data_IF_113258724936
#
_entry.id   IF_113258724936
#
_cell.length_a   1.000
_cell.length_b   1.000
_cell.length_c   1.000
_cell.angle_alpha   90.00
_cell.angle_beta   90.00
_cell.angle_gamma   90.00
#
_symmetry.space_group_name_H-M   'P 1'
#
loop_
_entity.id
_entity.type
_entity.pdbx_description
1 polymer ?
#
# COMPACT_ATOMS: atom_id res chain seq x y z
N UNK A 1 -8.04 -23.60 23.84
CA UNK A 1 -6.85 -23.28 23.17
C UNK A 1 -7.30 -23.40 21.75
N UNK A 2 -7.44 -21.82 20.80
CA UNK A 2 -8.11 -21.52 20.14
C UNK A 2 -6.91 -21.78 18.79
N UNK A 3 -6.69 -22.41 18.18
CA UNK A 3 -5.64 -22.19 16.69
C UNK A 3 -5.31 -20.96 16.64
N UNK A 4 -4.96 -20.05 16.72
CA UNK A 4 -4.44 -18.88 16.23
C UNK A 4 -4.22 -18.96 14.64
N UNK A 5 -4.96 -18.70 14.12
CA UNK A 5 -4.81 -18.19 12.83
C UNK A 5 -3.63 -17.45 12.69
N UNK A 6 -2.84 -17.72 11.60
CA UNK A 6 -0.91 -16.79 11.72
C UNK A 6 -1.97 -16.00 10.30
N UNK A 7 -2.58 -14.62 10.82
CA UNK A 7 -2.75 -13.71 10.08
C UNK A 7 -1.34 -13.76 8.95
N UNK A 8 -1.75 -14.14 7.64
CA UNK A 8 -0.96 -14.32 6.41
C UNK A 8 -1.11 -12.53 5.88
N UNK A 9 0.45 -11.66 6.24
CA UNK A 9 -0.06 -10.29 5.26
C UNK A 9 -0.70 -10.63 3.76
N UNK A 10 -1.31 -9.55 3.59
CA UNK A 10 -1.55 -9.21 2.34
C UNK A 10 -1.46 -8.92 1.19
N UNK A 11 -0.20 -8.29 1.37
CA UNK A 11 0.93 -8.39 0.43
C UNK A 11 2.34 -8.27 1.30
N UNK A 12 2.88 -8.39 -0.23
CA UNK A 12 4.92 -8.73 0.72
C UNK A 12 5.72 -7.63 0.38
N UNK A 13 7.19 -7.52 0.43
CA UNK A 13 7.64 -6.56 0.16
C UNK A 13 8.34 -7.25 -1.04
N UNK A 14 8.55 -6.20 -2.12
CA UNK A 14 8.91 -6.75 -3.58
C UNK A 14 7.49 -6.95 -4.45
N UNK A 15 6.05 -6.93 -3.83
CA UNK A 15 4.99 -7.31 -4.47
C UNK A 15 4.67 -5.93 -4.99
N UNK A 16 4.00 -5.75 -6.08
CA UNK A 16 3.96 -4.85 -7.33
C UNK A 16 2.14 -4.05 -6.96
N UNK A 17 1.96 -2.71 -6.88
CA UNK A 17 0.98 -2.50 -6.39
C UNK A 17 0.74 -1.38 -7.58
N UNK A 18 -0.66 -1.34 -8.40
CA UNK A 18 -0.84 -0.72 -8.96
C UNK A 18 -2.08 0.71 -8.44
N UNK A 19 -1.29 1.98 -8.50
CA UNK A 19 -2.10 2.74 -7.72
C UNK A 19 -2.87 4.17 -8.31
N UNK A 20 -3.88 4.33 -8.07
CA UNK A 20 -4.78 5.50 -8.46
C UNK A 20 -3.98 7.13 -8.07
N UNK A 21 -4.57 7.95 -9.36
CA UNK A 21 -3.90 8.71 -9.27
C UNK A 21 -3.96 10.12 -7.95
N UNK A 22 -5.06 9.68 -7.78
CA UNK A 22 -5.92 11.22 -7.17
C UNK A 22 -5.07 10.96 -5.84
N UNK A 23 -4.57 10.00 -5.55
CA UNK A 23 -3.79 10.20 -4.02
C UNK A 23 -2.06 10.07 -4.15
N UNK A 24 -1.79 9.87 -5.23
CA UNK A 24 -0.16 10.07 -4.92
C UNK A 24 0.18 10.72 -5.75
N UNK A 25 -0.30 12.17 -6.51
CA UNK A 25 -0.22 12.92 -7.25
C UNK A 25 0.34 12.94 -8.60
N UNK A 26 0.31 11.57 -9.04
CA UNK A 26 0.50 11.49 -10.31
C UNK A 26 -0.79 11.27 -11.15
N UNK A 27 -0.28 11.88 -12.35
CA UNK A 27 -1.28 12.52 -13.56
C UNK A 27 -2.25 10.66 -13.92
N UNK A 28 -1.60 9.47 -13.99
CA UNK A 28 -2.18 8.45 -14.65
C UNK A 28 -1.99 7.51 -13.26
N UNK A 29 -2.99 6.31 -13.57
CA UNK A 29 -2.30 5.10 -12.94
C UNK A 29 -0.46 4.56 -12.86
N UNK A 30 -0.20 4.36 -11.92
CA UNK A 30 0.99 3.54 -11.45
C UNK A 30 1.64 2.55 -10.70
N UNK A 31 2.18 1.50 -11.46
CA UNK A 31 3.00 0.71 -10.60
C UNK A 31 3.54 1.20 -9.85
N UNK A 32 3.93 0.50 -8.73
CA UNK A 32 4.36 0.58 -7.27
C UNK A 32 5.17 -0.40 -6.97
N UNK A 33 6.72 -0.58 -5.93
CA UNK A 33 6.49 -1.29 -5.30
C UNK A 33 6.99 -1.63 -4.04
N UNK A 34 6.06 -2.40 -3.27
CA UNK A 34 5.77 -2.46 -1.87
C UNK A 34 7.55 -2.62 -1.14
N UNK A 35 7.86 -1.65 0.09
CA UNK A 35 9.32 -1.88 0.62
C UNK A 35 8.91 -2.37 1.85
N UNK A 36 7.85 -1.76 2.37
CA UNK A 36 7.39 -2.45 3.62
C UNK A 36 6.25 -2.75 3.86
N UNK A 37 5.61 -3.60 4.76
CA UNK A 37 4.37 -4.73 5.08
C UNK A 37 4.80 -4.72 6.57
N UNK A 38 3.40 -3.72 7.65
CA UNK A 38 3.43 -3.70 9.00
C UNK A 38 2.21 -4.59 9.43
N UNK A 39 1.77 -4.97 10.35
CA UNK A 39 0.53 -5.25 11.40
C UNK A 39 0.91 -4.43 12.11
N UNK A 40 -0.48 -3.37 12.54
CA UNK A 40 -0.36 -3.03 13.90
C UNK A 40 -2.04 -3.07 14.19
N UNK A 41 -1.60 -3.81 15.45
CA UNK A 41 -2.97 -4.15 16.42
C UNK A 41 -4.11 -3.14 16.47
N UNK A 42 -3.27 -1.87 16.91
CA UNK A 42 -4.36 -0.83 16.84
C UNK A 42 -4.43 0.56 15.89
N UNK A 43 -4.73 0.18 14.29
CA UNK A 43 -3.89 1.69 13.87
C UNK A 43 -4.90 2.89 13.87
N UNK A 44 -5.73 3.08 14.49
CA UNK A 44 -7.00 4.03 15.15
C UNK A 44 -6.45 5.38 15.53
N UNK A 45 -5.54 5.29 16.52
CA UNK A 45 -4.69 6.47 16.76
C UNK A 45 -3.43 7.24 15.77
N UNK A 46 -3.28 6.49 14.67
CA UNK A 46 -2.38 7.09 13.91
C UNK A 46 -2.90 7.45 12.70
N UNK A 47 -2.24 8.61 11.88
CA UNK A 47 -2.95 9.63 11.46
C UNK A 47 -3.23 8.91 9.58
N UNK A 48 -3.74 9.21 8.93
CA UNK A 48 -4.53 8.44 7.64
C UNK A 48 -4.03 6.95 7.69
N UNK A 49 -4.87 6.72 9.01
CA UNK A 49 -5.21 5.21 9.01
C UNK A 49 -6.95 5.32 8.44
N UNK A 50 -7.31 3.96 8.08
CA UNK A 50 -8.83 4.04 7.95
C UNK A 50 -9.50 3.33 9.09
N UNK A 51 -9.10 3.06 10.03
CA UNK A 51 -9.79 2.47 11.35
C UNK A 51 -9.33 0.79 11.33
N UNK A 52 -9.47 0.30 12.53
CA UNK A 52 -9.26 -0.86 12.99
C UNK A 52 -9.00 -2.04 11.94
N UNK A 53 -9.98 -1.85 10.42
CA UNK A 53 -10.11 -2.79 9.87
C UNK A 53 -9.01 -2.64 8.80
N UNK A 54 -8.03 -1.54 8.47
CA UNK A 54 -7.06 -1.27 7.69
C UNK A 54 -5.62 -0.94 8.37
N UNK A 55 -5.58 -2.74 8.69
CA UNK A 55 -4.61 -3.14 10.56
C UNK A 55 -3.24 -3.13 9.37
N UNK A 56 -3.15 -3.21 8.28
CA UNK A 56 -1.60 -3.30 7.22
C UNK A 56 -1.41 -2.10 6.83
N UNK A 57 0.36 -1.42 7.55
CA UNK A 57 0.21 -0.66 6.85
C UNK A 57 1.43 -1.32 5.62
N UNK A 58 1.62 -0.76 4.60
CA UNK A 58 2.30 -0.67 3.52
C UNK A 58 2.63 0.62 2.83
N UNK A 59 3.93 0.73 2.88
CA UNK A 59 4.96 1.41 2.41
C UNK A 59 5.02 0.83 1.11
N UNK A 60 5.58 1.63 -0.05
CA UNK A 60 5.92 1.80 -1.40
C UNK A 60 6.67 2.88 -1.64
N UNK A 61 6.94 2.67 -3.27
CA UNK A 61 8.22 3.27 -4.10
C UNK A 61 7.72 3.21 -5.60
N UNK A 62 7.03 4.54 -6.26
CA UNK A 62 7.07 4.51 -7.35
C UNK A 62 8.36 4.86 -7.89
N UNK A 63 8.08 4.91 -9.42
CA UNK A 63 9.26 5.28 -10.30
C UNK A 63 8.76 6.16 -11.27
N UNK A 64 9.31 7.49 -11.39
CA UNK A 64 8.33 8.34 -12.03
C UNK A 64 9.51 9.16 -13.04
N UNK A 65 9.36 9.30 -14.65
CA UNK A 65 10.38 9.79 -15.17
C UNK A 65 9.84 11.16 -15.56
N UNK A 66 9.67 12.07 -15.84
CA UNK A 66 9.57 13.56 -16.15
C UNK A 66 9.98 14.02 -17.59
N UNK A 67 9.46 15.05 -17.91
CA UNK A 67 9.44 15.45 -19.55
C UNK A 67 10.71 16.03 -19.68
N UNK A 68 11.77 15.62 -18.89
CA UNK A 68 13.36 16.15 -19.00
C UNK A 68 14.01 15.06 -19.18
N UNK A 69 13.48 13.53 -18.90
CA UNK A 69 14.25 12.14 -18.61
C UNK A 69 15.16 12.18 -17.28
N UNK A 70 14.93 12.87 -16.28
CA UNK A 70 14.96 12.98 -14.84
C UNK A 70 14.08 11.52 -14.58
N UNK A 71 14.76 11.06 -13.23
CA UNK A 71 14.31 9.91 -12.78
C UNK A 71 13.65 10.89 -10.73
N UNK A 72 12.37 10.50 -10.36
CA UNK A 72 12.20 10.50 -9.49
C UNK A 72 11.79 9.24 -8.68
N UNK A 73 11.96 9.14 -7.60
CA UNK A 73 11.29 8.10 -6.77
C UNK A 73 10.55 7.95 -5.51
N UNK A 74 9.65 8.77 -5.69
CA UNK A 74 8.41 9.30 -4.50
C UNK A 74 8.08 7.86 -3.46
N UNK A 75 8.23 7.88 -2.11
CA UNK A 75 7.68 7.18 -1.40
C UNK A 75 6.34 7.75 -0.65
N UNK A 76 5.37 6.63 -0.76
CA UNK A 76 4.05 6.34 -0.12
C UNK A 76 3.58 5.64 1.11
N UNK A 77 2.49 5.93 1.88
CA UNK A 77 1.88 5.05 2.30
C UNK A 77 0.45 4.90 2.21
N UNK A 78 0.08 3.26 2.17
CA UNK A 78 -1.27 3.05 2.23
C UNK A 78 -1.64 2.10 3.64
N UNK A 79 -3.13 2.43 4.17
CA UNK A 79 -3.55 1.40 4.41
C UNK A 79 -4.44 0.14 4.27
N UNK A 80 -4.32 -1.11 4.62
CA UNK A 80 -5.19 -2.14 3.61
C UNK A 80 -5.96 -3.03 4.75
N UNK A 81 -6.44 -3.22 4.28
CA UNK A 81 -7.53 -4.76 5.37
C UNK A 81 -6.68 -6.28 5.02
N UNK A 82 -6.99 -7.29 5.37
CA UNK A 82 -6.39 -8.47 5.26
C UNK A 82 -6.51 -8.97 3.88
N UNK A 83 -7.90 -8.35 2.93
CA UNK A 83 -8.01 -8.47 1.48
C UNK A 83 -6.97 -7.68 0.69
N UNK A 84 -6.22 -6.86 0.63
CA UNK A 84 -5.08 -5.84 0.23
C UNK A 84 -6.08 -4.96 -0.32
N UNK A 85 -7.44 -4.75 0.90
CA UNK A 85 -8.41 -3.39 0.39
C UNK A 85 -8.01 -2.30 0.91
N UNK A 86 -7.58 -1.08 0.09
CA UNK A 86 -7.72 0.58 0.88
C UNK A 86 -9.25 0.84 0.77
N UNK A 87 -9.23 2.00 1.92
CA UNK A 87 -10.24 2.24 2.15
C UNK A 87 -10.78 3.17 1.09
N UNK A 88 -9.95 4.22 0.08
CA UNK A 88 -10.39 5.18 -0.45
C UNK A 88 -9.89 4.70 -1.95
N UNK A 89 -10.17 3.44 -2.54
CA UNK A 89 -9.96 2.98 -3.30
C UNK A 89 -8.83 3.36 -4.01
N UNK A 90 -7.54 3.61 -3.38
CA UNK A 90 -6.17 4.00 -4.19
C UNK A 90 -5.16 2.88 -4.56
N UNK A 91 -5.91 1.81 -4.03
CA UNK A 91 -4.92 0.65 -4.78
C UNK A 91 -6.72 -0.24 -5.43
N UNK A 92 -5.56 -0.22 -6.67
CA UNK A 92 -6.44 -0.57 -8.07
C UNK A 92 -6.16 -1.94 -8.22
N UNK A 93 -4.84 -2.60 -7.71
CA UNK A 93 -4.74 -4.22 -8.11
C UNK A 93 -3.36 -4.34 -7.49
N UNK A 94 -2.71 -5.35 -7.12
CA UNK A 94 -1.87 -6.24 -6.87
C UNK A 94 -1.87 -7.61 -7.30
N UNK A 95 0.17 -7.43 -7.44
CA UNK A 95 0.30 -8.26 -8.09
C UNK A 95 1.15 -9.47 -6.79
N UNK A 96 0.20 -10.45 -6.41
CA UNK A 96 0.38 -11.69 -5.66
C UNK A 96 1.49 -12.61 -5.81
N UNK A 97 2.06 -12.57 -6.85
CA UNK A 97 3.03 -13.74 -7.64
C UNK A 97 3.96 -14.02 -6.44
#
# INVERSE_FOLDING_TARGET
MTSGDVLRAPLRVGARILLAPEHTGLMAPAWAVVELVDRIEDPTPLPWSAGADHRWRVGYRTTVVDSRGDVDEPLGLIWVDDDARDANGMLLSADRS
#
